data_IF_867879494922
#
_entry.id   IF_867879494922
#
_cell.length_a   1.000
_cell.length_b   1.000
_cell.length_c   1.000
_cell.angle_alpha   90.00
_cell.angle_beta   90.00
_cell.angle_gamma   90.00
#
_symmetry.space_group_name_H-M   'P 1'
#
loop_
_entity.id
_entity.type
_entity.pdbx_description
1 polymer ?
#
# COMPACT_ATOMS: atom_id res chain seq x y z
N UNK A 1 -1.33 -21.40 12.23
CA UNK A 1 -0.58 -19.86 12.52
C UNK A 1 -0.73 -19.43 13.73
N UNK A 2 -1.95 -18.44 13.48
CA UNK A 2 -2.35 -17.38 14.53
C UNK A 2 -2.99 -18.10 15.59
N UNK A 3 -3.73 -19.20 15.56
CA UNK A 3 -4.80 -20.15 16.20
C UNK A 3 -3.28 -20.79 17.25
N UNK A 4 -2.39 -20.69 16.76
CA UNK A 4 -0.90 -21.59 17.85
C UNK A 4 -0.23 -20.41 18.27
N UNK A 5 -0.73 -19.44 18.38
CA UNK A 5 0.32 -18.17 18.64
C UNK A 5 -0.27 -17.70 20.12
N UNK A 6 0.20 -17.24 21.15
CA UNK A 6 -0.49 -17.08 22.27
C UNK A 6 -1.25 -15.29 22.36
N UNK A 7 -1.95 -15.28 22.91
CA UNK A 7 -2.71 -14.11 22.84
C UNK A 7 -2.45 -12.49 22.52
N UNK A 8 -2.16 -11.41 22.67
CA UNK A 8 -1.78 -10.53 22.11
C UNK A 8 -1.04 -9.82 23.36
N UNK A 9 -2.24 -10.10 24.58
CA UNK A 9 -1.96 -9.32 25.89
C UNK A 9 -0.83 -9.68 26.73
N UNK A 10 0.27 -10.55 26.02
CA UNK A 10 1.59 -10.48 26.66
C UNK A 10 1.79 -11.76 27.89
N UNK A 11 2.48 -12.16 28.28
CA UNK A 11 2.67 -13.38 29.35
C UNK A 11 3.53 -12.55 30.23
N UNK A 12 3.37 -12.46 31.73
CA UNK A 12 3.93 -11.07 32.90
C UNK A 12 5.57 -12.00 32.75
N UNK A 13 6.91 -12.52 32.35
CA UNK A 13 7.36 -12.57 32.06
C UNK A 13 8.26 -12.40 30.97
N UNK A 14 7.29 -11.54 29.78
CA UNK A 14 7.86 -11.23 28.85
C UNK A 14 8.66 -9.73 28.86
N UNK A 15 9.72 -9.66 28.14
CA UNK A 15 10.32 -8.23 28.18
C UNK A 15 9.68 -7.53 26.73
N UNK A 16 10.34 -5.81 26.96
CA UNK A 16 9.76 -5.07 25.76
C UNK A 16 10.11 -5.47 24.77
N UNK A 17 11.35 -6.24 23.97
CA UNK A 17 11.31 -6.59 22.98
C UNK A 17 10.49 -7.68 22.49
N UNK A 18 9.92 -8.88 23.11
CA UNK A 18 8.95 -10.04 23.53
C UNK A 18 7.35 -9.30 22.62
N UNK A 19 7.10 -8.41 23.61
CA UNK A 19 6.56 -7.37 23.35
C UNK A 19 5.80 -6.52 22.31
N UNK A 20 6.79 -6.25 21.60
CA UNK A 20 6.66 -5.77 20.65
C UNK A 20 7.28 -6.55 19.14
N UNK A 21 8.11 -7.03 18.81
CA UNK A 21 8.03 -8.42 18.12
C UNK A 21 6.57 -9.46 17.97
N UNK A 22 5.80 -9.69 19.09
CA UNK A 22 4.89 -9.90 19.20
C UNK A 22 3.26 -9.16 18.02
N UNK A 23 3.51 -7.90 18.72
CA UNK A 23 2.34 -7.34 18.06
C UNK A 23 2.98 -6.88 16.35
N UNK A 24 3.84 -6.93 16.23
CA UNK A 24 4.60 -7.05 14.39
C UNK A 24 4.37 -7.80 14.38
N UNK A 25 4.15 -9.00 14.81
CA UNK A 25 4.20 -10.10 13.60
C UNK A 25 2.23 -10.39 13.55
N UNK A 26 2.07 -10.09 14.97
CA UNK A 26 0.12 -9.75 14.64
C UNK A 26 -0.43 -9.36 13.71
N UNK A 27 -0.07 -7.47 13.65
CA UNK A 27 -0.19 -6.95 12.33
C UNK A 27 -0.32 -7.23 11.12
N UNK A 28 1.81 -7.75 10.77
CA UNK A 28 2.19 -8.26 9.69
C UNK A 28 1.03 -9.44 9.01
N UNK A 29 0.88 -10.02 9.77
CA UNK A 29 -0.48 -11.33 9.66
C UNK A 29 -1.83 -10.63 9.30
N UNK A 30 -2.48 -9.67 9.81
CA UNK A 30 -3.33 -8.70 9.79
C UNK A 30 -3.47 -8.20 8.32
N UNK A 31 -2.05 -7.65 8.20
CA UNK A 31 -1.87 -6.59 6.50
C UNK A 31 -2.42 -8.08 5.46
N UNK A 32 -1.44 -9.01 5.59
CA UNK A 32 -1.19 -10.12 5.08
C UNK A 32 -2.81 -10.72 4.76
N UNK A 33 -3.23 -11.03 5.40
CA UNK A 33 -4.68 -11.57 5.58
C UNK A 33 -5.45 -10.55 4.65
N UNK A 34 -5.51 -9.06 4.76
CA UNK A 34 -6.33 -8.36 4.41
C UNK A 34 -5.68 -8.11 2.51
N UNK A 35 -4.75 -8.31 2.46
CA UNK A 35 -4.01 -8.41 1.11
C UNK A 35 -4.70 -9.80 0.52
N UNK A 36 -4.29 -10.87 0.98
CA UNK A 36 -4.12 -11.47 0.17
C UNK A 36 -5.62 -12.18 -0.37
N UNK A 37 -6.77 -12.22 1.02
CA UNK A 37 -8.04 -12.64 1.00
C UNK A 37 -8.93 -11.98 0.05
N UNK A 38 -8.87 -10.25 0.47
CA UNK A 38 -9.58 -9.52 -0.48
C UNK A 38 -8.93 -9.16 -2.17
N UNK A 39 -8.02 -10.16 -2.08
CA UNK A 39 -7.32 -10.40 -4.01
C UNK A 39 -8.14 -11.45 -4.48
N UNK A 40 -8.14 -12.25 -3.79
CA UNK A 40 -8.61 -13.99 -3.82
C UNK A 40 -10.46 -14.06 -3.75
N UNK A 41 -10.94 -13.02 -3.06
CA UNK A 41 -12.57 -12.84 -3.38
C UNK A 41 -12.70 -14.21 -1.84
N UNK A 42 -11.26 -14.27 -1.12
CA UNK A 42 -11.72 -14.92 -0.26
C UNK A 42 -12.26 -14.28 1.60
N UNK A 43 -12.86 -15.28 2.40
CA UNK A 43 -13.56 -14.32 3.28
C UNK A 43 -12.12 -14.06 4.57
N UNK A 44 -12.06 -12.52 4.71
CA UNK A 44 -10.86 -12.54 6.03
C UNK A 44 -10.69 -13.27 6.95
N UNK A 45 -10.13 -14.03 7.43
CA UNK A 45 -9.81 -14.87 8.68
C UNK A 45 -9.82 -13.75 9.71
N UNK A 46 -8.67 -12.92 9.65
CA UNK A 46 -8.34 -12.64 11.15
C UNK A 46 -9.65 -11.61 11.32
N UNK A 47 -10.63 -11.06 10.69
CA UNK A 47 -12.03 -10.04 10.54
C UNK A 47 -12.31 -10.03 12.25
N UNK A 48 -12.83 -11.31 12.25
CA UNK A 48 -13.30 -11.89 14.18
C UNK A 48 -12.26 -11.57 15.24
N UNK A 49 -10.73 -11.92 14.97
CA UNK A 49 -9.95 -11.83 16.52
C UNK A 49 -9.63 -10.71 16.99
N UNK A 50 -9.67 -10.73 18.42
CA UNK A 50 -9.32 -9.90 19.13
C UNK A 50 -8.43 -8.56 18.91
N UNK A 51 -8.87 -7.37 18.42
CA UNK A 51 -7.42 -6.86 18.10
C UNK A 51 -6.69 -6.34 19.27
N UNK A 52 -5.39 -6.16 18.84
CA UNK A 52 -4.50 -5.40 20.14
C UNK A 52 -4.73 -3.75 20.01
N UNK A 53 -4.52 -3.74 21.51
CA UNK A 53 -4.54 -1.99 21.36
C UNK A 53 -3.44 -1.15 21.28
N UNK A 54 -2.21 -1.98 21.19
CA UNK A 54 -1.18 -1.32 21.05
C UNK A 54 -1.05 -1.84 19.74
N UNK A 55 -0.38 -0.31 18.76
CA UNK A 55 -0.02 -0.50 17.38
C UNK A 55 1.57 -0.82 16.99
N UNK A 56 2.45 -1.10 16.27
CA UNK A 56 3.54 -1.23 16.44
C UNK A 56 4.13 0.65 16.50
N UNK A 57 5.47 0.30 17.65
CA UNK A 57 6.15 2.06 17.96
C UNK A 57 7.37 2.14 16.62
N UNK A 58 7.76 3.04 16.96
CA UNK A 58 8.83 3.36 15.73
C UNK A 58 9.76 2.75 16.14
N UNK A 59 10.40 2.31 14.67
CA UNK A 59 10.79 1.71 14.48
C UNK A 59 12.94 1.83 15.04
N UNK A 60 12.85 2.99 15.05
CA UNK A 60 14.32 3.48 15.61
C UNK A 60 13.97 3.51 17.36
N UNK A 61 13.28 3.81 17.51
CA UNK A 61 13.27 2.84 19.37
C UNK A 61 12.96 1.69 19.52
N UNK A 62 12.62 0.76 18.55
CA UNK A 62 12.39 -0.56 18.40
C UNK A 62 13.90 -1.08 18.83
N UNK A 63 14.71 -0.72 17.71
CA UNK A 63 16.17 -0.61 17.77
C UNK A 63 16.74 -0.63 18.57
N UNK A 64 16.75 0.56 19.49
CA UNK A 64 17.28 0.56 20.60
C UNK A 64 17.13 -0.45 22.11
N UNK A 65 16.35 -0.65 21.70
CA UNK A 65 15.78 -1.78 23.30
C UNK A 65 16.60 -2.49 23.31
N UNK A 66 16.64 -3.06 24.92
CA UNK A 66 17.31 -4.14 25.37
C UNK A 66 16.93 -5.03 26.09
N UNK A 67 17.17 -6.68 25.84
CA UNK A 67 16.88 -7.37 26.80
C UNK A 67 16.40 -7.63 27.98
N UNK A 68 16.68 -6.87 29.10
CA UNK A 68 16.74 -6.21 30.12
C UNK A 68 15.70 -5.23 30.44
N UNK A 69 14.71 -4.87 29.61
CA UNK A 69 13.85 -3.90 29.60
C UNK A 69 12.75 -4.35 30.30
N UNK A 70 11.66 -3.80 31.03
CA UNK A 70 10.27 -4.49 31.46
C UNK A 70 9.57 -4.46 30.38
N UNK A 71 8.47 -5.18 30.52
CA UNK A 71 7.40 -5.09 29.04
C UNK A 71 6.41 -3.79 29.24
N UNK A 72 7.01 -2.80 30.59
CA UNK A 72 5.99 -1.86 30.74
C UNK A 72 6.77 -0.49 30.19
N UNK A 73 8.07 -0.85 29.73
CA UNK A 73 8.55 0.42 28.73
C UNK A 73 8.19 0.49 27.30
N UNK A 74 7.90 -0.89 26.63
CA UNK A 74 6.66 -0.91 25.48
C UNK A 74 5.24 -0.90 25.98
N UNK A 75 4.94 -0.74 26.55
CA UNK A 75 3.20 -0.61 27.19
C UNK A 75 2.81 0.96 27.63
N UNK A 76 4.35 1.32 27.76
CA UNK A 76 4.25 2.99 27.84
C UNK A 76 4.67 3.76 26.15
N UNK A 77 5.09 2.71 25.56
CA UNK A 77 5.45 3.91 24.41
C UNK A 77 3.89 4.40 23.75
N UNK A 78 4.05 5.65 22.92
CA UNK A 78 3.01 6.29 22.29
C UNK A 78 3.44 6.71 20.77
N UNK A 79 4.34 6.20 20.62
CA UNK A 79 5.28 6.62 19.41
C UNK A 79 4.80 6.19 18.07
N UNK A 80 3.92 6.03 17.47
CA UNK A 80 3.55 5.13 16.31
C UNK A 80 4.92 5.23 15.15
N UNK A 81 5.60 3.90 14.84
CA UNK A 81 6.40 3.57 13.52
C UNK A 81 5.21 3.43 12.10
N UNK A 82 6.48 3.51 11.17
CA UNK A 82 5.85 3.54 10.02
C UNK A 82 5.22 2.33 9.49
N UNK A 83 5.50 1.41 10.31
CA UNK A 83 4.30 0.21 10.52
C UNK A 83 3.02 0.33 10.91
N UNK A 84 3.10 1.14 12.03
CA UNK A 84 1.56 2.03 12.49
C UNK A 84 0.85 2.29 11.75
N UNK A 85 1.67 3.31 10.81
CA UNK A 85 0.85 3.66 9.64
C UNK A 85 0.53 3.24 8.94
N UNK A 86 1.11 2.02 8.16
CA UNK A 86 1.04 1.19 7.11
C UNK A 86 -0.20 0.08 7.83
N UNK A 87 -0.41 -0.37 8.72
CA UNK A 87 -1.49 -1.18 9.43
C UNK A 87 -2.97 -0.17 9.08
N UNK A 88 -2.90 1.31 9.46
CA UNK A 88 -3.81 1.73 10.06
C UNK A 88 -4.29 2.17 8.13
N UNK A 89 -3.23 2.27 7.20
CA UNK A 89 -3.65 2.61 5.06
C UNK A 89 -4.45 1.44 4.91
N UNK A 90 -4.27 -0.35 5.72
CA UNK A 90 -4.88 -1.43 4.96
C UNK A 90 -5.88 -1.65 4.97
N UNK A 91 -6.23 -0.97 6.39
CA UNK A 91 -8.68 -0.65 6.44
C UNK A 91 -8.86 -0.39 5.32
N UNK A 92 -8.25 0.33 4.80
CA UNK A 92 -9.07 1.07 3.35
C UNK A 92 -9.06 0.22 2.39
N UNK A 93 -7.89 -0.77 2.24
CA UNK A 93 -7.92 -1.74 0.73
C UNK A 93 -9.32 -2.58 1.03
N UNK A 94 -9.75 -3.20 1.89
CA UNK A 94 -10.91 -4.23 1.29
C UNK A 94 -12.11 -3.35 1.41
N UNK A 95 -12.57 -2.33 1.73
CA UNK A 95 -13.40 -1.17 1.19
C UNK A 95 -13.44 -0.83 -0.39
N UNK A 96 -12.34 -0.76 -0.99
CA UNK A 96 -11.82 -0.79 -2.27
C UNK A 96 -12.00 -1.64 -3.09
N UNK A 97 -11.28 -2.86 -2.62
CA UNK A 97 -11.70 -3.78 -3.48
C UNK A 97 -13.13 -4.62 -3.44
N UNK A 98 -14.00 -4.41 -2.44
CA UNK A 98 -15.08 -4.49 -2.39
C UNK A 98 -16.01 -3.85 -3.12
N UNK A 99 -15.63 -2.60 -3.46
CA UNK A 99 -16.03 -1.56 -4.53
C UNK A 99 -16.09 -2.03 -6.30
N UNK A 100 -14.92 -2.25 -6.58
CA UNK A 100 -14.19 -3.15 -7.74
C UNK A 100 -14.73 -3.97 -7.79
N UNK A 101 -14.84 -5.19 -7.05
CA UNK A 101 -15.74 -6.52 -7.48
C UNK A 101 -17.18 -6.25 -7.84
N UNK A 102 -17.75 -5.47 -6.84
CA UNK A 102 -19.22 -5.33 -7.08
C UNK A 102 -19.33 -4.81 -8.33
N UNK A 103 -18.77 -3.83 -8.83
CA UNK A 103 -18.85 -3.39 -10.35
C UNK A 103 -18.22 -3.89 -11.22
N UNK A 104 -17.31 -5.23 -11.61
CA UNK A 104 -16.16 -5.74 -12.16
C UNK A 104 -17.76 -6.93 -12.50
N UNK A 105 -18.21 -7.38 -11.48
CA UNK A 105 -19.29 -8.53 -11.33
C UNK A 105 -20.68 -8.11 -12.25
N UNK A 106 -20.78 -6.72 -11.97
CA UNK A 106 -22.20 -6.29 -12.68
C UNK A 106 -23.12 -6.15 -11.86
N UNK A 107 -23.16 -6.28 -10.04
CA UNK A 107 -24.03 -5.87 -9.42
C UNK A 107 -24.64 -4.75 -9.80
N UNK A 108 -25.91 -4.08 -9.34
CA UNK A 108 -26.99 -3.50 -10.22
C UNK A 108 -27.19 -2.38 -9.56
N UNK A 109 -25.32 -1.44 -9.00
CA UNK A 109 -25.27 0.02 -8.30
C UNK A 109 -25.42 0.71 -9.72
N UNK A 110 -26.26 1.78 -9.17
CA UNK A 110 -26.57 2.79 -10.70
C UNK A 110 -24.89 3.29 -10.65
N UNK A 111 -24.25 3.94 -11.81
CA UNK A 111 -22.90 4.92 -11.53
C UNK A 111 -23.45 5.85 -10.57
N UNK A 112 -24.50 6.84 -10.42
CA UNK A 112 -24.08 7.79 -9.16
C UNK A 112 -23.96 7.07 -7.71
N UNK A 113 -24.17 5.79 -7.51
CA UNK A 113 -23.95 5.11 -6.28
C UNK A 113 -22.53 4.56 -6.21
N UNK A 114 -22.04 4.23 -7.59
CA UNK A 114 -20.50 3.84 -7.27
C UNK A 114 -19.62 5.47 -7.32
N UNK A 115 -20.01 6.91 -8.13
CA UNK A 115 -19.66 7.65 -7.94
C UNK A 115 -19.27 8.13 -6.28
N UNK A 116 -20.84 7.83 -5.86
CA UNK A 116 -20.78 8.65 -4.08
C UNK A 116 -20.12 7.62 -3.54
N UNK A 117 -19.55 6.32 -3.72
CA UNK A 117 -18.86 5.45 -2.93
C UNK A 117 -17.16 5.76 -3.10
N UNK A 118 -17.34 5.68 -4.34
CA UNK A 118 -15.74 6.39 -4.86
C UNK A 118 -15.39 7.40 -3.98
N UNK A 119 -16.07 8.83 -4.12
CA UNK A 119 -15.78 10.27 -3.06
C UNK A 119 -15.80 9.46 -1.81
N UNK A 120 -16.65 8.86 -0.96
CA UNK A 120 -16.24 8.52 0.58
C UNK A 120 -14.51 7.90 0.48
N UNK A 121 -14.83 6.87 -0.07
CA UNK A 121 -13.32 6.48 0.06
C UNK A 121 -12.00 7.02 -0.29
N UNK A 122 -12.25 8.03 -1.27
CA UNK A 122 -11.37 8.89 -1.73
C UNK A 122 -11.07 10.22 -0.39
N UNK A 123 -11.71 10.70 -0.19
CA UNK A 123 -11.94 11.08 0.87
C UNK A 123 -11.33 10.60 2.22
N UNK A 124 -10.81 9.41 2.62
CA UNK A 124 -10.66 8.72 3.71
C UNK A 124 -9.45 8.40 3.34
N UNK A 125 -8.96 7.73 2.38
CA UNK A 125 -7.52 8.47 1.73
C UNK A 125 -7.18 9.37 1.83
N UNK A 126 -7.87 10.38 1.69
CA UNK A 126 -6.94 12.24 1.59
C UNK A 126 -6.96 12.27 3.00
N UNK A 127 -8.24 11.97 4.17
CA UNK A 127 -7.71 12.43 5.20
C UNK A 127 -7.05 11.41 5.81
N UNK A 128 -7.01 10.00 5.34
CA UNK A 128 -5.27 9.71 6.07
C UNK A 128 -3.96 10.39 5.71
N UNK A 129 -3.78 10.52 4.90
CA UNK A 129 -2.62 11.14 4.42
C UNK A 129 -2.43 12.21 5.71
N UNK A 130 -3.39 13.00 5.24
CA UNK A 130 -3.36 14.28 5.91
C UNK A 130 -3.24 14.05 7.71
N UNK A 131 -3.57 13.04 8.27
CA UNK A 131 -3.47 12.73 9.39
C UNK A 131 -1.99 12.20 10.00
N UNK A 132 -1.11 11.96 9.08
CA UNK A 132 0.28 11.16 9.30
C UNK A 132 0.93 12.41 9.84
N UNK A 133 1.81 11.82 11.07
CA UNK A 133 2.45 13.15 11.16
C UNK A 133 3.53 13.47 10.77
N UNK A 134 3.84 14.81 10.58
CA UNK A 134 4.94 15.49 9.75
C UNK A 134 6.14 14.88 9.40
N UNK A 135 6.96 13.81 10.06
CA UNK A 135 7.71 12.93 9.80
C UNK A 135 7.39 11.90 8.62
N UNK A 136 6.50 11.29 8.79
CA UNK A 136 5.72 10.54 7.83
C UNK A 136 4.88 10.94 6.44
N UNK A 137 5.26 12.26 6.09
CA UNK A 137 4.37 12.86 5.28
C UNK A 137 5.25 12.58 3.91
N UNK A 138 5.08 12.27 2.85
CA UNK A 138 5.40 12.38 1.71
C UNK A 138 6.41 12.86 1.07
N UNK A 139 7.08 13.76 1.16
CA UNK A 139 8.28 14.93 1.18
C UNK A 139 9.36 14.04 0.95
N UNK A 140 10.07 14.77 -0.19
CA UNK A 140 11.78 14.70 0.01
C UNK A 140 12.69 14.53 0.96
N UNK A 141 12.34 15.80 1.52
CA UNK A 141 13.15 16.05 3.15
C UNK A 141 13.04 14.75 4.09
N UNK A 142 12.00 14.31 4.12
CA UNK A 142 11.19 13.21 4.87
C UNK A 142 11.76 11.81 4.48
N UNK A 143 12.03 11.62 2.88
CA UNK A 143 12.49 10.34 2.38
C UNK A 143 14.16 11.04 2.86
N UNK A 144 14.67 11.72 2.83
CA UNK A 144 16.24 11.67 2.95
C UNK A 144 16.48 11.86 4.34
N UNK A 145 15.82 11.55 5.07
CA UNK A 145 15.59 11.69 6.90
C UNK A 145 15.52 10.60 7.48
N UNK A 146 14.71 9.70 6.33
CA UNK A 146 14.20 8.00 6.62
C UNK A 146 14.91 7.31 6.54
N UNK A 147 16.32 7.63 5.12
CA UNK A 147 16.78 7.09 4.34
C UNK A 147 18.01 6.99 5.31
N UNK A 148 18.95 8.20 5.80
CA UNK A 148 19.76 8.29 6.78
C UNK A 148 19.84 7.80 8.11
N UNK A 149 18.70 7.39 8.67
CA UNK A 149 18.32 6.78 9.94
C UNK A 149 17.38 4.90 9.48
N UNK A 150 18.08 4.36 8.43
CA UNK A 150 17.90 3.12 7.54
C UNK A 150 16.29 2.87 7.84
N UNK A 151 15.20 3.77 7.52
CA UNK A 151 13.26 3.37 7.52
C UNK A 151 13.25 3.99 6.19
N UNK A 152 14.30 4.02 5.24
CA UNK A 152 13.75 4.64 3.74
C UNK A 152 13.25 3.66 2.65
N UNK A 153 13.06 2.43 3.41
CA UNK A 153 12.52 1.41 2.44
C UNK A 153 11.15 1.18 2.91
N UNK A 154 11.03 0.88 4.51
CA UNK A 154 9.48 1.28 5.45
C UNK A 154 8.98 2.38 4.56
N UNK A 155 9.55 3.29 4.92
CA UNK A 155 9.28 4.69 4.13
C UNK A 155 8.15 5.09 2.54
N UNK A 156 9.22 4.41 2.01
CA UNK A 156 8.97 4.12 0.46
C UNK A 156 7.57 3.23 0.24
N UNK A 157 7.61 1.98 0.97
CA UNK A 157 6.88 0.82 0.65
C UNK A 157 5.37 1.49 1.11
N UNK A 158 5.46 2.64 2.38
CA UNK A 158 3.88 3.15 3.28
C UNK A 158 3.49 3.89 1.95
N UNK A 159 4.09 4.89 1.34
CA UNK A 159 3.37 5.59 0.09
C UNK A 159 3.42 4.88 -1.38
N UNK A 160 3.95 4.26 -1.20
CA UNK A 160 3.82 2.79 -2.46
C UNK A 160 2.71 2.53 -2.38
N UNK A 161 2.17 1.94 -1.16
CA UNK A 161 1.24 1.38 -0.21
C UNK A 161 -0.18 2.53 -1.23
N UNK A 162 -0.50 3.54 -0.77
CA UNK A 162 -1.23 4.71 -0.82
C UNK A 162 -1.61 5.22 -1.95
N UNK A 163 -0.34 5.45 -2.78
CA UNK A 163 -0.37 5.52 -4.69
C UNK A 163 -0.99 4.61 -4.92
N UNK A 164 -0.47 3.19 -4.69
CA UNK A 164 -1.60 1.51 -5.84
C UNK A 164 -2.68 1.88 -4.69
N UNK A 165 -3.10 1.90 -3.74
CA UNK A 165 -4.58 1.92 -3.14
C UNK A 165 -5.39 3.31 -3.94
N UNK A 166 -5.04 4.75 -3.76
CA UNK A 166 -5.80 5.51 -4.96
C UNK A 166 -5.80 5.12 -6.55
N UNK A 167 -4.71 4.30 -6.97
CA UNK A 167 -4.79 3.68 -8.21
C UNK A 167 -6.18 2.87 -8.16
N UNK A 168 -5.95 1.96 -7.88
CA UNK A 168 -7.34 0.59 -7.53
C UNK A 168 -8.87 1.53 -7.26
N UNK A 169 -8.87 2.11 -6.91
CA UNK A 169 -10.29 3.03 -6.36
C UNK A 169 -10.56 3.44 -7.72
N UNK A 170 -9.90 4.28 -8.28
CA UNK A 170 -10.09 5.32 -9.54
C UNK A 170 -10.23 4.20 -10.86
N UNK A 171 -9.60 2.60 -11.53
CA UNK A 171 -9.19 2.58 -12.29
C UNK A 171 -10.20 2.41 -13.36
N UNK A 172 -11.60 2.00 -12.55
CA UNK A 172 -12.53 1.83 -13.56
C UNK A 172 -12.98 3.21 -14.23
N UNK A 173 -12.70 4.39 -13.69
CA UNK A 173 -13.08 5.40 -14.53
C UNK A 173 -12.03 5.28 -16.09
N UNK A 174 -11.09 4.88 -15.97
CA UNK A 174 -10.30 4.58 -17.26
C UNK A 174 -10.76 4.23 -18.49
N UNK A 175 -12.22 3.17 -18.04
CA UNK A 175 -13.00 2.61 -19.35
C UNK A 175 -13.87 3.82 -20.48
N UNK A 176 -12.99 3.92 -21.58
CA UNK A 176 -13.60 4.15 -22.73
C UNK A 176 -15.06 4.20 -22.76
N UNK A 177 -15.66 2.85 -22.56
CA UNK A 177 -17.08 3.03 -22.51
C UNK A 177 -17.94 3.81 -21.64
N UNK A 178 -17.87 4.44 -20.33
CA UNK A 178 -18.18 5.28 -19.82
C UNK A 178 -18.36 6.68 -20.04
N UNK A 179 -19.18 6.95 -19.57
CA UNK A 179 -20.74 8.26 -19.99
C UNK A 179 -19.64 9.60 -19.57
N UNK A 180 -18.50 10.30 -19.97
CA UNK A 180 -18.14 11.44 -19.78
C UNK A 180 -18.86 12.29 -19.17
N UNK A 181 -18.27 12.12 -18.16
CA UNK A 181 -18.96 13.95 -16.86
C UNK A 181 -17.68 14.65 -15.80
N UNK A 182 -18.11 15.24 -15.85
CA UNK A 182 -16.93 16.41 -15.06
C UNK A 182 -16.36 14.96 -14.00
N UNK A 183 -17.12 14.65 -13.17
CA UNK A 183 -16.19 13.40 -12.36
C UNK A 183 -15.98 12.16 -12.22
N UNK A 184 -16.52 11.35 -13.71
CA UNK A 184 -15.56 10.86 -14.38
C UNK A 184 -14.21 10.72 -14.76
N UNK A 185 -14.15 12.05 -15.43
CA UNK A 185 -12.94 12.36 -15.98
C UNK A 185 -12.00 13.31 -14.58
N UNK A 186 -12.46 13.69 -13.55
CA UNK A 186 -11.69 13.74 -12.52
C UNK A 186 -11.14 12.83 -11.79
N UNK A 187 -12.09 11.72 -11.65
CA UNK A 187 -11.37 10.64 -11.25
C UNK A 187 -10.28 9.58 -12.43
N UNK A 188 -10.42 9.76 -13.53
CA UNK A 188 -9.67 9.32 -14.21
C UNK A 188 -8.27 10.25 -14.45
N UNK A 189 -8.23 11.53 -14.31
CA UNK A 189 -7.12 12.24 -14.08
C UNK A 189 -6.28 11.60 -12.53
N UNK A 190 -6.91 11.67 -11.99
CA UNK A 190 -6.86 11.33 -10.39
C UNK A 190 -5.59 9.58 -10.73
N UNK A 191 -6.86 8.71 -11.25
CA UNK A 191 -6.09 7.70 -11.35
C UNK A 191 -4.76 7.35 -12.33
N UNK A 192 -4.17 8.51 -13.06
CA UNK A 192 -3.24 8.23 -14.01
C UNK A 192 -2.08 9.46 -12.93
N UNK A 193 -2.41 10.67 -12.28
CA UNK A 193 -1.83 11.12 -10.93
C UNK A 193 -1.30 9.71 -10.24
N UNK A 194 -1.90 9.05 -9.47
CA UNK A 194 -1.45 8.10 -8.61
C UNK A 194 -0.75 7.17 -9.09
N UNK A 195 -0.97 7.11 -10.41
CA UNK A 195 0.20 5.73 -11.02
C UNK A 195 1.20 6.82 -11.74
N UNK A 196 1.42 7.83 -12.18
CA UNK A 196 2.56 8.38 -12.42
C UNK A 196 3.69 8.88 -11.08
N UNK A 197 3.14 9.07 -9.59
CA UNK A 197 3.35 9.37 -8.44
C UNK A 197 3.85 8.16 -8.08
N UNK A 198 3.49 6.77 -8.13
CA UNK A 198 3.94 5.41 -7.81
C UNK A 198 5.26 5.56 -8.23
N UNK A 199 5.06 5.42 -10.04
CA UNK A 199 6.24 4.86 -10.60
C UNK A 199 7.31 6.31 -10.75
N UNK A 200 7.24 6.67 -10.12
CA UNK A 200 8.17 7.88 -9.78
C UNK A 200 8.87 7.75 -8.49
N UNK A 201 8.08 7.36 -7.67
CA UNK A 201 8.68 7.00 -6.23
C UNK A 201 9.43 5.86 -6.44
N UNK A 202 8.70 4.71 -7.39
CA UNK A 202 9.41 3.47 -7.16
C UNK A 202 10.78 3.39 -7.39
N UNK A 203 11.25 4.45 -9.19
CA UNK A 203 12.22 4.70 -9.80
C UNK A 203 13.49 5.70 -8.62
N UNK A 204 12.66 6.72 -7.83
CA UNK A 204 13.72 6.90 -6.77
C UNK A 204 14.41 5.73 -5.72
N UNK A 205 13.34 5.24 -5.33
CA UNK A 205 13.42 4.21 -4.36
C UNK A 205 15.19 3.08 -4.85
N UNK A 206 14.78 2.92 -6.03
CA UNK A 206 16.16 2.17 -7.08
C UNK A 206 16.80 2.56 -7.09
N UNK A 207 17.02 4.13 -7.00
CA UNK A 207 18.56 4.89 -7.34
C UNK A 207 19.21 5.39 -6.41
N UNK A 208 18.12 4.72 -4.82
CA UNK A 208 19.21 5.37 -3.34
C UNK A 208 19.00 3.59 -2.46
N UNK A 209 20.39 4.03 -2.18
CA UNK A 209 20.83 2.78 -1.25
C UNK A 209 19.63 2.58 0.12
N UNK A 210 19.62 1.86 0.77
CA UNK A 210 18.60 2.00 2.15
C UNK A 210 16.95 2.17 1.42
N UNK A 211 16.41 2.21 0.41
CA UNK A 211 15.18 2.69 0.16
C UNK A 211 14.84 1.23 -0.94
N UNK A 212 15.48 0.34 -1.06
CA UNK A 212 14.92 -0.94 -1.83
C UNK A 212 13.72 -1.41 -1.75
N UNK A 213 12.71 -1.51 -2.65
CA UNK A 213 11.64 -2.17 -2.00
C UNK A 213 11.53 -3.13 -3.06
N UNK A 214 12.07 -4.24 -2.05
CA UNK A 214 12.14 -5.86 -2.90
C UNK A 214 11.46 -6.54 -2.56
N UNK A 215 10.27 -6.57 -2.51
CA UNK A 215 9.15 -7.41 -2.28
C UNK A 215 7.88 -7.51 -3.16
N UNK A 216 7.28 -9.10 -3.62
CA UNK A 216 6.56 -9.57 -3.84
C UNK A 216 5.08 -8.32 -4.51
N UNK A 217 4.74 -7.92 -3.38
CA UNK A 217 3.74 -7.10 -3.62
C UNK A 217 4.09 -5.94 -4.61
N UNK A 218 5.07 -5.49 -4.48
CA UNK A 218 5.77 -3.93 -5.05
C UNK A 218 5.76 -4.25 -6.75
N UNK A 219 6.04 -6.16 -7.04
CA UNK A 219 5.74 -6.54 -8.08
C UNK A 219 4.07 -6.34 -8.25
N UNK A 220 3.23 -6.36 -7.84
CA UNK A 220 1.84 -6.72 -8.48
C UNK A 220 1.25 -4.83 -8.41
N UNK A 221 1.73 -4.64 -7.48
CA UNK A 221 1.65 -2.89 -7.12
C UNK A 221 1.91 -2.25 -8.78
N UNK A 222 3.03 -2.41 -8.95
CA UNK A 222 3.61 -2.10 -10.81
C UNK A 222 3.21 -2.60 -11.70
N UNK A 223 2.63 -3.83 -11.97
CA UNK A 223 2.13 -4.11 -13.13
C UNK A 223 0.36 -3.01 -13.05
N UNK A 224 0.05 -2.95 -12.09
CA UNK A 224 -1.33 -2.14 -11.97
C UNK A 224 -0.84 -0.90 -12.41
N UNK A 225 0.21 -0.26 -11.58
CA UNK A 225 0.66 1.23 -11.98
C UNK A 225 0.64 1.24 -13.84
N UNK A 226 1.83 0.06 -14.20
CA UNK A 226 1.86 -0.24 -15.40
C UNK A 226 0.77 -0.10 -16.46
N UNK A 227 -0.31 -0.32 -16.23
CA UNK A 227 -1.63 -1.01 -17.15
C UNK A 227 -2.12 0.82 -17.54
N UNK A 228 -2.33 1.52 -16.37
CA UNK A 228 -2.33 2.52 -16.45
C UNK A 228 -2.01 4.00 -17.03
N UNK A 229 -0.79 3.66 -17.13
CA UNK A 229 0.66 4.53 -17.62
C UNK A 229 0.03 3.51 -19.23
N UNK A 230 -0.01 2.40 -19.78
CA UNK A 230 -0.22 2.29 -21.20
C UNK A 230 -1.45 2.50 -21.31
N UNK A 231 -2.56 1.82 -20.89
CA UNK A 231 -4.14 2.92 -21.20
C UNK A 231 -3.60 4.40 -21.76
N UNK A 232 -2.86 5.35 -20.57
CA UNK A 232 -2.70 6.81 -21.11
C UNK A 232 -2.01 6.44 -22.36
N UNK A 233 -1.03 5.77 -23.35
CA UNK A 233 -0.57 5.90 -24.52
C UNK A 233 -1.61 5.45 -25.63
N UNK A 234 -2.27 4.60 -25.14
CA UNK A 234 -3.36 4.23 -25.69
C UNK A 234 -4.60 4.99 -26.44
N UNK A 235 -4.87 5.67 -25.50
CA UNK A 235 -6.43 6.50 -25.06
C UNK A 235 -5.93 8.14 -24.30
N UNK A 236 -4.75 8.42 -24.24
CA UNK A 236 -4.50 9.75 -23.59
C UNK A 236 -4.09 10.68 -24.90
N UNK A 237 -3.67 11.95 -23.87
CA UNK A 237 -3.22 12.89 -25.09
C UNK A 237 -1.96 12.96 -25.57
N UNK A 238 -1.58 13.69 -27.05
CA UNK A 238 -0.53 14.04 -26.98
C UNK A 238 0.55 14.45 -26.00
N UNK A 239 0.25 15.12 -24.98
CA UNK A 239 1.24 16.08 -24.14
C UNK A 239 1.34 14.35 -23.05
N UNK A 240 0.37 13.67 -22.87
CA UNK A 240 0.60 12.82 -21.82
C UNK A 240 1.79 11.58 -22.50
N UNK A 241 1.67 11.42 -23.70
CA UNK A 241 2.50 10.21 -24.41
C UNK A 241 4.24 10.33 -23.98
N UNK A 242 5.06 10.60 -23.82
CA UNK A 242 6.31 11.19 -23.83
C UNK A 242 7.15 10.82 -22.52
N UNK A 243 5.82 11.25 -21.44
CA UNK A 243 6.21 11.10 -19.84
C UNK A 243 5.59 9.31 -19.27
N UNK A 244 4.37 9.38 -19.97
CA UNK A 244 3.82 8.18 -20.03
C UNK A 244 4.81 6.42 -20.16
N UNK A 245 5.39 7.24 -21.26
CA UNK A 245 6.25 6.02 -22.31
C UNK A 245 8.04 6.02 -21.92
N UNK A 246 8.04 7.11 -20.78
CA UNK A 246 9.18 6.89 -19.83
C UNK A 246 9.27 6.07 -18.50
N UNK A 247 8.09 6.28 -17.65
CA UNK A 247 7.68 5.71 -16.60
C UNK A 247 7.20 4.13 -17.36
N UNK A 248 6.85 3.67 -18.30
CA UNK A 248 6.12 2.73 -18.28
C UNK A 248 7.45 1.60 -18.63
N UNK A 249 8.66 2.52 -19.46
CA UNK A 249 9.84 1.75 -19.39
C UNK A 249 10.43 1.43 -18.04
N UNK A 250 10.55 2.36 -16.96
CA UNK A 250 11.18 2.45 -15.93
C UNK A 250 10.60 1.19 -14.87
N UNK A 251 9.42 0.88 -15.08
CA UNK A 251 8.46 0.09 -14.39
C UNK A 251 9.02 -1.29 -14.48
N UNK A 252 8.92 -1.62 -16.11
CA UNK A 252 9.28 -2.72 -16.83
C UNK A 252 10.62 -3.53 -16.47
N UNK A 253 11.78 -2.05 -16.19
CA UNK A 253 13.14 -2.31 -15.71
C UNK A 253 12.98 -2.93 -14.22
N UNK A 254 12.09 -2.12 -13.57
CA UNK A 254 11.80 -2.67 -12.12
C UNK A 254 11.42 -3.64 -11.70
N UNK A 255 10.56 -4.33 -12.74
CA UNK A 255 9.80 -5.75 -12.81
C UNK A 255 11.13 -6.39 -13.33
N UNK A 256 11.74 -6.28 -13.87
CA UNK A 256 12.60 -7.44 -14.48
C UNK A 256 13.83 -7.79 -13.36
N UNK A 257 13.87 -6.51 -12.56
CA UNK A 257 15.06 -6.82 -11.19
C UNK A 257 14.26 -7.46 -10.37
N UNK A 258 12.91 -7.25 -9.89
CA UNK A 258 12.08 -8.16 -9.11
C UNK A 258 11.66 -9.47 -9.29
N UNK A 259 11.92 -10.00 -10.60
CA UNK A 259 11.42 -11.02 -10.99
C UNK A 259 13.01 -11.94 -10.65
N UNK A 260 14.18 -11.44 -10.71
CA UNK A 260 15.30 -12.50 -10.22
C UNK A 260 15.73 -12.40 -8.75
N UNK A 261 14.63 -11.86 -7.96
CA UNK A 261 13.93 -12.35 -6.56
C UNK A 261 12.98 -13.04 -5.98
N UNK A 262 12.22 -12.84 -7.07
CA UNK A 262 10.81 -13.33 -7.21
C UNK A 262 10.16 -14.11 -8.02
N UNK A 263 9.94 -15.53 -8.20
CA UNK A 263 9.57 -15.93 -9.27
C UNK A 263 8.29 -15.99 -9.94
N UNK A 264 7.60 -15.49 -8.88
CA UNK A 264 5.97 -15.05 -8.84
C UNK A 264 5.72 -13.70 -9.60
N UNK A 265 6.53 -13.10 -9.65
CA UNK A 265 6.57 -11.43 -10.89
C UNK A 265 6.68 -11.76 -12.29
N UNK A 266 7.43 -13.12 -12.57
CA UNK A 266 7.52 -13.82 -14.03
C UNK A 266 6.00 -14.00 -14.72
N UNK A 267 5.05 -14.58 -13.74
CA UNK A 267 3.68 -14.93 -14.16
C UNK A 267 2.85 -13.91 -14.20
N UNK A 268 2.82 -12.53 -13.44
CA UNK A 268 2.57 -11.65 -13.91
C UNK A 268 2.63 -10.77 -14.80
N UNK A 269 4.18 -10.73 -15.66
CA UNK A 269 4.49 -10.16 -16.55
C UNK A 269 3.94 -10.88 -17.85
N UNK A 270 3.82 -12.07 -17.83
CA UNK A 270 3.70 -13.06 -18.48
C UNK A 270 1.85 -12.85 -18.99
N UNK A 271 1.25 -12.90 -18.23
CA UNK A 271 0.02 -12.40 -18.48
C UNK A 271 -0.71 -10.89 -18.73
N UNK A 272 0.16 -10.37 -19.24
CA UNK A 272 0.16 -9.00 -19.69
C UNK A 272 0.86 -9.23 -21.17
N UNK A 273 0.95 -10.51 -21.77
CA UNK A 273 1.12 -10.35 -22.99
C UNK A 273 0.46 -11.56 -23.95
N UNK A 274 -0.96 -11.41 -23.08
CA UNK A 274 -2.06 -12.30 -23.89
C UNK A 274 -3.07 -11.26 -23.82
#
# INVERSE_FOLDING_TARGET
>A
MLQLMEPPTGNSSDNAITGEIRIRVWWALFMADNWCSSSLGLPRQMRDFPRPAHLPMDEQLFSTLTPDQPLSVWQSCEIPGLWAHMVTLVELFAPIQELNWRVAHGESLQQGQIDHNTEQLAQQLDTWLEKLPRGAQPTEFNLAEHTKRGTGGPFLALHLGFHHYCTLLYYQYLDTQLTPTIQTQRFAARCKLHAFNYSTLLAHGRQQAGCEAVYPTVGHMTVVSSSVLLHTILFGTEDELPQSHHWLRTNFEALLELEQYWPTVKSMVVLSRV
#
